data_IF_484015168433
#
_entry.id   IF_484015168433
#
_cell.length_a   1.000
_cell.length_b   1.000
_cell.length_c   1.000
_cell.angle_alpha   90.00
_cell.angle_beta   90.00
_cell.angle_gamma   90.00
#
_symmetry.space_group_name_H-M   'P 1'
#
loop_
_entity.id
_entity.type
_entity.pdbx_description
1 polymer ?
#
# COMPACT_ATOMS: atom_id res chain seq x y z
N UNK A 1 -5.93 -23.64 27.13
CA UNK A 1 -5.13 -22.75 26.70
C UNK A 1 -4.69 -22.79 25.35
N UNK A 2 -4.59 -24.37 25.00
CA UNK A 2 -4.28 -24.34 23.05
C UNK A 2 -5.41 -23.94 22.42
N UNK A 3 -6.82 -24.31 22.64
CA UNK A 3 -8.31 -23.93 21.78
C UNK A 3 -7.94 -22.53 21.37
N UNK A 4 -8.03 -21.43 22.34
CA UNK A 4 -8.07 -20.01 22.45
C UNK A 4 -7.33 -19.80 21.59
N UNK A 5 -5.83 -19.74 21.67
CA UNK A 5 -4.55 -19.29 20.87
C UNK A 5 -4.56 -19.58 19.21
N UNK A 6 -5.47 -21.02 19.14
CA UNK A 6 -5.59 -21.59 17.79
C UNK A 6 -7.16 -20.50 17.25
N UNK A 7 -8.01 -20.11 17.98
CA UNK A 7 -8.84 -19.07 17.59
C UNK A 7 -8.00 -17.64 17.01
N UNK A 8 -7.75 -16.97 18.02
CA UNK A 8 -6.76 -16.02 17.85
C UNK A 8 -5.82 -16.01 16.69
N UNK A 9 -5.59 -16.77 16.58
CA UNK A 9 -4.75 -17.07 15.19
C UNK A 9 -5.37 -17.41 14.03
N UNK A 10 -6.40 -17.60 13.69
CA UNK A 10 -7.42 -17.79 12.47
C UNK A 10 -8.26 -16.59 12.20
N UNK A 11 -8.74 -15.50 13.67
CA UNK A 11 -9.13 -14.33 13.11
C UNK A 11 -7.93 -13.78 13.21
N UNK A 12 -6.68 -13.74 13.51
CA UNK A 12 -5.81 -12.28 13.08
C UNK A 12 -5.35 -12.85 11.40
N UNK A 13 -5.15 -13.82 11.11
CA UNK A 13 -5.45 -14.36 9.66
C UNK A 13 -6.66 -13.96 8.36
N UNK A 14 -7.86 -13.78 9.39
CA UNK A 14 -8.96 -13.28 8.51
C UNK A 14 -9.24 -11.86 8.52
N UNK A 15 -8.50 -11.01 9.70
CA UNK A 15 -8.18 -9.41 9.46
C UNK A 15 -6.76 -9.29 8.55
N UNK A 16 -6.16 -10.09 8.41
CA UNK A 16 -5.04 -9.81 7.43
C UNK A 16 -5.65 -9.61 5.75
N UNK A 17 -6.25 -11.25 5.90
CA UNK A 17 -6.60 -11.25 4.28
C UNK A 17 -7.95 -9.92 3.83
N UNK A 18 -8.83 -9.27 5.03
CA UNK A 18 -9.31 -8.39 5.00
C UNK A 18 -8.53 -7.32 4.52
N UNK A 19 -7.46 -6.75 5.09
CA UNK A 19 -6.71 -5.91 4.77
C UNK A 19 -5.89 -5.49 2.85
N UNK A 20 -6.28 -6.69 2.27
CA UNK A 20 -5.79 -7.02 0.66
C UNK A 20 -6.86 -6.24 0.40
N UNK A 21 -8.27 -6.36 0.54
CA UNK A 21 -9.72 -5.38 0.01
C UNK A 21 -9.64 -4.29 0.30
N UNK A 22 -9.64 -4.02 2.03
CA UNK A 22 -9.31 -2.52 2.67
C UNK A 22 -8.17 -1.81 1.64
N UNK A 23 -7.43 -2.46 1.51
CA UNK A 23 -6.06 -1.49 0.51
C UNK A 23 -6.88 -0.38 -1.09
N UNK A 24 -7.19 -1.49 -1.88
CA UNK A 24 -7.76 -1.05 -3.10
C UNK A 24 -9.00 0.15 -2.92
N UNK A 25 -9.84 -0.50 -1.93
CA UNK A 25 -10.99 0.61 -1.65
C UNK A 25 -10.36 2.02 -0.92
N UNK A 26 -9.45 1.97 0.01
CA UNK A 26 -9.09 3.55 0.84
C UNK A 26 -8.60 3.99 -0.08
N UNK A 27 -7.61 3.32 -1.41
CA UNK A 27 -7.24 4.02 -2.33
C UNK A 27 -7.83 4.70 -3.43
N UNK A 28 -9.22 4.69 -3.48
CA UNK A 28 -10.59 4.39 -4.28
C UNK A 28 -10.56 5.44 -3.93
N UNK A 29 -11.23 5.46 -2.62
CA UNK A 29 -11.81 6.85 -1.78
C UNK A 29 -10.88 7.88 -1.54
N UNK A 30 -9.66 7.21 -1.46
CA UNK A 30 -8.60 8.76 -1.62
C UNK A 30 -8.40 9.64 -2.94
N UNK A 31 -8.16 8.95 -3.92
CA UNK A 31 -8.26 9.68 -4.92
C UNK A 31 -9.66 10.01 -5.71
N UNK A 32 -10.58 9.29 -4.84
CA UNK A 32 -12.04 10.04 -5.77
C UNK A 32 -12.28 11.34 -4.83
N UNK A 33 -12.06 11.50 -3.67
CA UNK A 33 -12.03 12.58 -2.66
C UNK A 33 -11.08 13.67 -3.32
N UNK A 34 -10.15 13.32 -3.26
CA UNK A 34 -9.13 14.33 -3.66
C UNK A 34 -9.25 14.74 -5.06
N UNK A 35 -9.93 13.98 -5.99
CA UNK A 35 -10.27 14.10 -7.46
C UNK A 35 -11.48 15.64 -7.12
N UNK A 36 -12.68 15.08 -6.58
CA UNK A 36 -13.71 16.43 -6.23
C UNK A 36 -13.04 17.29 -5.42
N UNK A 37 -11.97 17.61 -4.34
CA UNK A 37 -11.61 18.41 -4.04
C UNK A 37 -11.00 19.29 -4.98
N UNK A 38 -10.19 19.12 -5.99
CA UNK A 38 -9.56 19.83 -7.27
C UNK A 38 -10.52 20.40 -7.86
N UNK A 39 -11.00 21.43 -7.97
CA UNK A 39 -11.43 22.50 -9.06
C UNK A 39 -10.98 22.25 -10.38
N UNK A 40 -12.09 21.69 -11.24
CA UNK A 40 -11.71 21.49 -12.57
C UNK A 40 -10.81 19.75 -13.26
N UNK A 41 -10.52 18.89 -11.99
CA UNK A 41 -9.98 17.87 -12.47
C UNK A 41 -11.35 16.77 -12.46
N UNK A 42 -11.16 16.35 -13.94
CA UNK A 42 -12.09 15.38 -14.23
C UNK A 42 -11.05 13.71 -14.16
N UNK A 43 -12.25 12.53 -13.18
CA UNK A 43 -11.38 11.42 -13.01
C UNK A 43 -11.72 10.85 -14.34
N UNK A 44 -12.19 11.28 -15.32
CA UNK A 44 -12.64 10.31 -16.74
C UNK A 44 -11.69 10.60 -17.54
N UNK A 45 -11.37 12.12 -17.43
CA UNK A 45 -10.38 12.56 -18.42
C UNK A 45 -8.57 13.04 -18.06
N UNK A 46 -8.54 13.45 -16.93
CA UNK A 46 -7.55 13.41 -16.39
C UNK A 46 -6.92 11.67 -15.48
N UNK A 47 -5.45 11.92 -16.04
CA UNK A 47 -5.12 10.34 -15.19
C UNK A 47 -5.13 10.85 -13.50
N UNK A 48 -5.05 9.74 -12.78
CA UNK A 48 -5.24 10.04 -11.35
C UNK A 48 -3.75 9.79 -10.78
N UNK A 49 -2.49 9.93 -11.42
CA UNK A 49 -1.18 10.25 -11.21
C UNK A 49 -1.08 11.84 -11.20
N UNK A 50 -1.72 12.63 -12.14
CA UNK A 50 -1.60 13.88 -12.23
C UNK A 50 -2.66 14.39 -10.75
N UNK A 51 -2.83 14.08 -9.91
CA UNK A 51 -3.17 14.07 -8.30
C UNK A 51 -2.15 14.17 -7.68
N UNK A 52 -0.42 13.23 -8.17
CA UNK A 52 0.12 13.39 -7.52
C UNK A 52 0.89 14.73 -7.32
N UNK A 53 0.40 15.56 -8.32
CA UNK A 53 1.27 17.00 -8.47
C UNK A 53 0.61 18.40 -8.03
N UNK A 54 1.17 18.88 -7.14
CA UNK A 54 0.37 20.28 -6.71
C UNK A 54 0.05 20.38 -5.04
N UNK A 55 -0.97 20.57 -4.67
CA UNK A 55 -1.03 20.70 -3.12
C UNK A 55 -2.21 19.82 -3.01
N UNK A 56 -2.29 18.92 -3.53
CA UNK A 56 -2.61 17.66 -2.98
C UNK A 56 -1.69 15.80 -3.10
N UNK A 57 -1.00 16.60 -3.63
CA UNK A 57 0.44 15.64 -3.66
C UNK A 57 0.56 14.53 -2.66
N UNK A 58 0.58 15.54 -1.54
CA UNK A 58 0.99 14.55 0.02
C UNK A 58 -0.25 14.16 0.15
N UNK A 59 -1.55 14.38 -0.19
CA UNK A 59 -2.56 13.32 0.40
C UNK A 59 -2.69 12.02 -0.57
N UNK A 60 -2.10 11.68 -2.23
CA UNK A 60 -2.35 10.90 -2.85
C UNK A 60 -1.12 10.20 -2.29
N UNK A 61 -0.17 10.84 -2.31
CA UNK A 61 1.05 9.88 -2.03
C UNK A 61 0.79 8.93 -0.68
N UNK A 62 0.37 9.57 0.46
CA UNK A 62 0.50 8.67 1.82
C UNK A 62 -0.60 7.78 1.26
N UNK A 63 -1.54 7.68 0.49
CA UNK A 63 -3.07 6.97 0.03
C UNK A 63 -2.15 5.86 -0.84
N UNK A 64 -0.89 6.25 -1.69
CA UNK A 64 -0.51 4.86 -2.29
C UNK A 64 0.34 4.00 -1.17
N UNK A 65 1.35 5.06 -0.22
CA UNK A 65 1.93 4.40 0.83
C UNK A 65 0.83 3.40 1.83
N UNK A 66 -0.29 3.81 1.67
CA UNK A 66 -0.97 2.71 2.64
C UNK A 66 -1.72 1.89 2.55
N UNK A 67 -2.40 2.42 0.86
CA UNK A 67 -2.38 1.24 -0.12
C UNK A 67 -1.52 -0.14 -0.26
N UNK A 68 -0.37 -0.18 -0.61
CA UNK A 68 0.69 -0.77 -0.65
C UNK A 68 0.98 -1.56 0.70
N UNK A 69 0.83 -0.85 1.57
CA UNK A 69 1.32 -1.74 3.24
C UNK A 69 0.07 -2.55 3.18
N UNK A 70 -1.20 -2.37 3.42
CA UNK A 70 -2.33 -3.19 3.06
C UNK A 70 -2.19 -3.68 2.05
N UNK A 71 -2.05 -3.86 0.97
CA UNK A 71 -2.13 -4.94 0.43
C UNK A 71 -0.63 -5.55 0.40
N UNK A 72 0.44 -5.48 1.09
CA UNK A 72 1.74 -6.20 1.26
C UNK A 72 1.12 -7.16 2.55
N UNK A 73 0.51 -6.55 3.52
CA UNK A 73 -0.05 -7.64 4.53
C UNK A 73 -1.27 -8.22 4.29
N UNK A 74 -1.84 -7.79 3.30
CA UNK A 74 -3.23 -8.64 2.76
C UNK A 74 -2.65 -10.08 2.41
N UNK A 75 -1.63 -9.99 1.20
CA UNK A 75 -0.81 -11.06 0.19
C UNK A 75 -0.41 -11.81 1.51
N UNK A 76 0.25 -11.67 2.03
CA UNK A 76 0.67 -12.47 3.48
C UNK A 76 0.06 -12.95 4.37
N UNK A 77 -1.57 -12.58 4.59
CA UNK A 77 -2.28 -13.23 5.12
C UNK A 77 -3.22 -14.53 4.33
N UNK A 78 -3.46 -13.72 2.75
CA UNK A 78 -4.10 -14.74 2.16
C UNK A 78 -3.45 -16.17 2.03
N UNK A 79 -2.18 -16.38 1.64
CA UNK A 79 -1.43 -17.28 1.29
C UNK A 79 -0.91 -17.39 2.26
N UNK A 80 -0.88 -17.29 4.09
CA UNK A 80 -1.18 -17.99 5.13
C UNK A 80 -1.90 -18.99 5.55
N UNK A 81 -3.40 -18.39 4.56
CA UNK A 81 -4.05 -19.29 5.06
C UNK A 81 -4.55 -20.43 3.97
N UNK A 82 -3.90 -20.46 3.13
CA UNK A 82 -3.48 -21.52 1.66
C UNK A 82 -2.84 -22.28 2.05
N UNK A 83 -3.45 -23.75 2.92
CA UNK A 83 -2.76 -25.08 3.30
C UNK A 83 -2.70 -25.71 1.94
N UNK A 84 -3.53 -25.50 0.80
CA UNK A 84 -3.55 -26.31 -0.62
C UNK A 84 -3.10 -26.48 -1.54
N UNK A 85 -1.71 -25.29 -1.18
CA UNK A 85 -0.88 -24.74 -1.90
C UNK A 85 0.20 -25.54 -1.47
N UNK A 86 1.05 -26.28 -2.38
CA UNK A 86 2.51 -26.20 -2.07
C UNK A 86 4.00 -25.23 -1.57
N UNK A 87 4.65 -25.77 -0.46
CA UNK A 87 5.29 -24.36 0.26
C UNK A 87 6.02 -23.54 -1.42
N UNK A 88 6.82 -24.09 -2.26
CA UNK A 88 6.99 -23.57 -3.12
C UNK A 88 6.17 -22.69 -4.24
N UNK A 89 4.89 -22.70 -4.41
CA UNK A 89 4.24 -22.57 -5.84
C UNK A 89 3.82 -21.00 -4.21
N UNK A 90 3.24 -21.63 -3.19
CA UNK A 90 2.70 -20.51 -2.24
C UNK A 90 4.24 -18.84 -2.54
N UNK A 91 5.40 -19.75 -2.05
CA UNK A 91 6.34 -18.36 -2.04
C UNK A 91 5.97 -17.97 -3.16
N UNK A 92 6.93 -18.38 -4.33
CA UNK A 92 6.63 -17.83 -5.77
C UNK A 92 5.02 -16.98 -6.06
N UNK A 93 4.39 -16.98 -5.89
CA UNK A 93 2.60 -16.07 -5.50
C UNK A 93 2.94 -14.95 -4.69
N UNK A 94 3.78 -15.34 -3.42
CA UNK A 94 3.56 -14.37 -2.76
C UNK A 94 4.54 -13.11 -3.25
N UNK A 95 5.60 -13.31 -3.63
CA UNK A 95 6.55 -12.83 -4.11
C UNK A 95 6.10 -12.13 -5.44
N UNK A 96 5.63 -12.91 -6.59
CA UNK A 96 5.42 -11.48 -7.41
C UNK A 96 4.02 -11.08 -7.38
N UNK A 97 3.08 -11.30 -6.49
CA UNK A 97 1.83 -10.49 -5.42
C UNK A 97 2.04 -9.32 -4.41
N UNK A 98 3.51 -9.37 -4.43
CA UNK A 98 4.16 -8.58 -3.30
C UNK A 98 5.33 -7.86 -4.23
N UNK A 99 5.55 -7.82 -5.22
CA UNK A 99 6.19 -6.96 -6.06
C UNK A 99 5.34 -5.52 -6.47
N UNK A 100 4.35 -5.48 -7.01
CA UNK A 100 2.97 -4.63 -6.98
C UNK A 100 3.34 -3.66 -5.90
N UNK A 101 2.63 -4.59 -4.38
CA UNK A 101 2.25 -2.94 -3.77
C UNK A 101 3.72 -2.49 -2.88
N UNK A 102 4.97 -3.01 -3.35
CA UNK A 102 6.16 -2.93 -3.15
C UNK A 102 6.91 -1.66 -4.18
N UNK A 103 6.10 -1.84 -5.22
CA UNK A 103 6.59 -0.58 -6.09
C UNK A 103 5.17 0.82 -6.29
N UNK A 104 4.26 0.49 -5.50
CA UNK A 104 3.19 1.25 -5.26
C UNK A 104 3.96 2.31 -3.57
N UNK A 105 4.18 1.55 -2.80
CA UNK A 105 4.81 2.57 -1.58
C UNK A 105 6.49 3.16 -1.89
N UNK A 106 6.80 2.34 -2.54
CA UNK A 106 8.00 3.57 -3.11
C UNK A 106 7.91 4.56 -4.78
N UNK A 107 6.79 4.20 -5.04
CA UNK A 107 6.09 5.72 -5.72
C UNK A 107 5.68 6.55 -5.10
N UNK A 108 4.98 5.86 -3.26
CA UNK A 108 4.64 7.39 -2.53
C UNK A 108 5.60 7.81 -1.76
N UNK A 109 7.00 6.84 -1.97
CA UNK A 109 7.96 7.52 -1.38
C UNK A 109 8.56 8.80 -1.88
N UNK A 110 8.81 8.59 -3.18
CA UNK A 110 9.18 9.29 -4.28
C UNK A 110 7.93 10.32 -4.42
N UNK A 111 8.19 11.68 -2.87
CA UNK A 111 6.92 12.93 -3.29
C UNK A 111 8.18 14.12 -4.05
N UNK A 112 7.42 14.88 -5.04
CA UNK A 112 8.45 15.72 -5.77
C UNK A 112 8.36 16.61 -4.59
N UNK A 113 7.05 16.55 -3.94
CA UNK A 113 7.11 18.24 -3.42
C UNK A 113 8.36 18.27 -2.09
N UNK A 114 9.10 17.25 -1.52
CA UNK A 114 10.20 17.20 -0.57
C UNK A 114 11.26 16.58 -1.06
N UNK A 115 11.84 17.15 -1.59
CA UNK A 115 13.68 16.76 -1.78
C UNK A 115 14.55 16.97 -0.71
N UNK A 116 13.79 17.51 0.42
CA UNK A 116 14.25 17.89 1.67
C UNK A 116 14.14 16.63 2.62
N UNK A 117 13.63 15.26 3.08
CA UNK A 117 13.55 14.47 3.55
C UNK A 117 15.08 13.24 2.92
N UNK A 118 14.95 13.59 1.41
CA UNK A 118 16.07 12.63 0.88
C UNK A 118 17.38 13.47 1.25
N UNK A 119 17.32 14.68 1.17
CA UNK A 119 18.75 15.28 1.77
C UNK A 119 18.74 15.36 2.81
N UNK A 120 17.88 15.80 4.13
CA UNK A 120 18.42 14.96 5.36
C UNK A 120 18.77 13.71 5.66
N UNK A 121 18.22 12.46 4.77
CA UNK A 121 18.74 11.50 5.03
C UNK A 121 20.03 11.19 4.54
N UNK A 122 20.53 12.06 3.67
CA UNK A 122 21.77 12.11 3.09
C UNK A 122 23.07 12.81 3.91
N UNK A 123 22.70 13.95 4.55
CA UNK A 123 23.26 14.55 5.70
C UNK A 123 23.30 13.84 6.78
N UNK A 124 22.46 12.75 6.61
CA UNK A 124 22.46 11.82 8.24
C UNK A 124 23.72 10.69 7.71
N UNK A 125 23.61 10.66 6.67
CA UNK A 125 24.67 8.97 6.17
C UNK A 125 26.37 9.75 5.90
N UNK A 126 26.21 10.61 5.17
CA UNK A 126 27.13 11.13 5.08
C UNK A 126 27.75 12.50 5.99
N UNK A 127 28.51 11.90 7.22
CA UNK A 127 29.15 12.68 8.26
C UNK A 127 30.08 13.70 7.10
N UNK A 128 30.79 14.96 6.78
CA UNK A 128 31.27 15.99 6.55
C UNK A 128 30.92 15.86 5.13
#
# INVERSE_FOLDING_TARGET
MLEHRKNTVSEINRWLALCAVAGPILFALAYTILGFLRPGFSLVSEPISGLGVGTNSLAMNVSFILMGLLLFVGVIGIFQNMKELGAKARWVCISLLELSPIGAIICGLYTYEYPFILLASFWLVVPW
#
